data_IF_640581445728
#
_entry.id   IF_640581445728
#
_cell.length_a   1.000
_cell.length_b   1.000
_cell.length_c   1.000
_cell.angle_alpha   90.00
_cell.angle_beta   90.00
_cell.angle_gamma   90.00
#
_symmetry.space_group_name_H-M   'P 1'
#
loop_
_entity.id
_entity.type
_entity.pdbx_description
1 polymer ?
#
# COMPACT_ATOMS: atom_id res chain seq x y z
N UNK A 1 -13.11 -1.68 -17.18
CA UNK A 1 -12.13 -1.34 -15.56
C UNK A 1 -12.58 -0.10 -14.96
N UNK A 2 -14.47 -0.27 -15.11
CA UNK A 2 -14.59 1.15 -14.56
C UNK A 2 -15.94 1.04 -13.43
N UNK A 3 -15.53 -0.20 -12.72
CA UNK A 3 -15.67 -0.64 -11.88
C UNK A 3 -14.98 -0.05 -10.37
N UNK A 4 -15.69 0.48 -9.19
CA UNK A 4 -15.15 1.21 -8.12
C UNK A 4 -14.11 0.60 -7.69
N UNK A 5 -14.36 -1.42 -7.14
CA UNK A 5 -13.20 -2.15 -7.25
C UNK A 5 -12.26 -2.38 -8.31
N UNK A 6 -12.43 -2.09 -9.35
CA UNK A 6 -11.34 -1.68 -10.37
C UNK A 6 -10.25 -1.01 -10.47
N UNK A 7 -10.52 0.34 -10.02
CA UNK A 7 -10.30 1.20 -9.40
C UNK A 7 -9.22 0.96 -8.31
N UNK A 8 -9.69 0.46 -7.81
CA UNK A 8 -8.66 0.07 -5.96
C UNK A 8 -7.84 -0.93 -6.79
N UNK A 9 -8.20 -1.80 -7.30
CA UNK A 9 -7.10 -2.91 -7.74
C UNK A 9 -5.72 -2.29 -8.83
N UNK A 10 -6.17 -1.04 -9.20
CA UNK A 10 -5.16 -0.23 -10.20
C UNK A 10 -4.71 0.23 -9.30
N UNK A 11 -4.98 1.10 -8.24
CA UNK A 11 -4.38 1.79 -7.06
C UNK A 11 -3.17 1.13 -6.36
N UNK A 12 -4.00 0.03 -6.27
CA UNK A 12 -2.89 -1.52 -5.16
C UNK A 12 -1.91 -1.11 -5.85
N UNK A 13 -1.84 -2.35 -7.10
CA UNK A 13 -1.03 -2.33 -8.39
C UNK A 13 0.08 -1.10 -8.18
N UNK A 14 -0.32 0.01 -8.73
CA UNK A 14 0.47 1.43 -8.57
C UNK A 14 1.68 1.46 -7.08
N UNK A 15 0.95 1.00 -6.25
CA UNK A 15 1.81 0.96 -4.94
C UNK A 15 2.26 0.15 -5.06
N UNK A 16 2.35 -0.79 -5.33
CA UNK A 16 3.55 -2.38 -5.75
C UNK A 16 4.18 -1.85 -6.31
N UNK A 17 4.39 -0.94 -7.58
CA UNK A 17 5.68 -0.48 -8.27
C UNK A 17 6.56 0.42 -7.66
N UNK A 18 6.03 1.30 -6.85
CA UNK A 18 6.43 2.15 -5.80
C UNK A 18 6.92 2.05 -5.19
N UNK A 19 6.65 0.60 -3.89
CA UNK A 19 7.43 0.06 -3.95
C UNK A 19 8.78 -0.66 -4.03
N UNK A 20 9.01 -0.92 -4.84
CA UNK A 20 10.13 -0.79 -5.43
C UNK A 20 11.67 -0.63 -5.63
N UNK A 21 10.84 0.94 -5.23
CA UNK A 21 11.84 2.22 -5.62
C UNK A 21 11.93 2.53 -4.33
N UNK A 22 13.06 3.47 -4.39
CA UNK A 22 13.39 4.36 -3.21
C UNK A 22 12.34 5.55 -3.04
N UNK A 23 11.85 6.03 -1.79
CA UNK A 23 11.07 6.68 -1.35
C UNK A 23 11.46 7.73 -0.47
N UNK A 24 11.24 8.78 -0.82
CA UNK A 24 11.13 10.15 0.06
C UNK A 24 10.39 9.71 1.53
N UNK A 25 10.24 10.45 2.85
CA UNK A 25 9.66 10.41 4.12
C UNK A 25 8.08 10.74 3.67
N UNK A 26 7.86 11.68 2.73
CA UNK A 26 6.30 11.78 2.34
C UNK A 26 6.05 10.91 1.80
N UNK A 27 6.36 10.67 0.61
CA UNK A 27 6.36 9.41 -0.28
C UNK A 27 5.50 8.12 0.75
N UNK A 28 6.49 7.90 1.72
CA UNK A 28 6.42 7.03 2.61
C UNK A 28 4.87 7.18 3.19
N UNK A 29 4.64 8.25 3.60
CA UNK A 29 3.22 8.51 4.70
C UNK A 29 2.36 8.47 3.63
N UNK A 30 2.51 9.44 2.39
CA UNK A 30 1.02 9.14 1.48
C UNK A 30 1.35 7.98 0.96
N UNK A 31 1.79 6.65 1.22
CA UNK A 31 1.94 5.22 0.09
C UNK A 31 1.10 4.62 1.52
N UNK A 32 1.61 5.12 2.82
CA UNK A 32 0.97 4.32 3.85
C UNK A 32 -0.25 4.73 4.20
N UNK A 33 -0.69 5.75 4.21
CA UNK A 33 -2.58 6.47 3.91
C UNK A 33 -2.90 5.72 3.10
N UNK A 34 -2.45 5.78 1.29
CA UNK A 34 -3.28 5.40 0.52
C UNK A 34 -3.66 3.63 0.89
N UNK A 35 -2.17 3.00 1.23
CA UNK A 35 -2.44 1.43 1.39
C UNK A 35 -3.69 1.10 2.27
N UNK A 36 -3.50 1.79 3.41
CA UNK A 36 -4.29 1.96 4.44
C UNK A 36 -6.30 2.09 4.13
N UNK A 37 -6.35 2.92 3.18
CA UNK A 37 -7.84 3.40 2.48
C UNK A 37 -7.99 2.61 2.09
N UNK A 38 -7.53 1.75 0.94
CA UNK A 38 -7.75 0.67 0.23
C UNK A 38 -7.71 -0.61 0.91
N UNK A 39 -7.21 -1.04 2.24
CA UNK A 39 -6.67 -2.03 2.76
C UNK A 39 -8.78 -2.11 3.51
N UNK A 40 -9.01 -1.09 3.77
CA UNK A 40 -10.09 -0.74 4.68
C UNK A 40 -11.42 -0.82 3.81
N UNK A 41 -11.12 0.00 2.60
CA UNK A 41 -12.24 -0.49 1.78
C UNK A 41 -12.21 -2.20 0.79
N UNK A 42 -11.56 -2.95 0.56
CA UNK A 42 -11.09 -3.92 0.17
C UNK A 42 -12.15 -4.78 1.52
N UNK A 43 -11.89 -4.65 3.00
CA UNK A 43 -12.98 -5.04 3.96
C UNK A 43 -14.12 -5.15 3.81
N UNK A 44 -14.55 -3.56 3.53
CA UNK A 44 -16.03 -3.52 3.37
C UNK A 44 -16.67 -4.43 2.12
N UNK A 45 -16.10 -4.93 1.19
CA UNK A 45 -16.37 -5.80 -0.24
C UNK A 45 -16.28 -6.95 -0.19
N UNK A 46 -15.53 -7.37 1.20
CA UNK A 46 -15.33 -8.87 1.65
C UNK A 46 -13.98 -9.30 0.63
N UNK A 47 -13.48 -8.23 0.27
CA UNK A 47 -12.46 -9.03 -0.45
C UNK A 47 -10.90 -9.84 -0.03
N UNK A 48 -11.37 -10.45 0.80
CA UNK A 48 -9.80 -10.58 1.66
C UNK A 48 -8.77 -11.34 1.01
N UNK A 49 -8.70 -11.71 -0.61
CA UNK A 49 -7.03 -11.98 -0.71
C UNK A 49 -6.91 -10.15 -1.03
N UNK A 50 -7.14 -9.02 -1.28
CA UNK A 50 -6.95 -7.80 -2.05
C UNK A 50 -6.53 -7.12 -0.30
N UNK A 51 -7.47 -7.42 0.67
CA UNK A 51 -7.23 -6.91 2.19
C UNK A 51 -5.94 -7.33 2.32
N UNK A 52 -5.63 -8.46 2.02
CA UNK A 52 -4.19 -9.51 2.87
C UNK A 52 -3.19 -8.70 1.82
N UNK A 53 -2.98 -8.63 0.17
CA UNK A 53 -2.09 -7.92 0.01
C UNK A 53 -1.71 -6.38 0.05
N UNK A 54 -3.03 -5.61 0.61
CA UNK A 54 -2.86 -4.41 0.95
C UNK A 54 -2.02 -4.48 2.35
N UNK A 55 -2.25 -5.37 3.04
CA UNK A 55 -1.62 -5.50 4.74
C UNK A 55 -0.01 -5.77 4.55
N UNK A 56 0.09 -6.91 3.91
CA UNK A 56 1.10 -7.52 3.05
C UNK A 56 2.54 -6.26 2.91
N UNK A 57 1.93 -5.20 1.75
CA UNK A 57 2.21 -4.05 1.36
C UNK A 57 2.63 -3.11 2.50
N UNK A 58 1.60 -2.65 3.51
CA UNK A 58 2.00 -1.93 4.46
C UNK A 58 2.93 -2.27 5.72
N UNK A 59 3.20 -3.68 5.40
CA UNK A 59 4.40 -4.53 6.09
C UNK A 59 5.59 -4.20 5.77
N UNK A 60 5.80 -4.59 4.29
CA UNK A 60 7.05 -4.10 3.55
C UNK A 60 7.07 -2.60 3.65
N UNK A 61 6.32 -1.72 3.74
CA UNK A 61 6.50 -0.49 3.79
C UNK A 61 6.91 -0.29 5.12
N UNK A 62 6.68 -0.64 6.17
CA UNK A 62 7.12 -0.25 7.55
C UNK A 62 8.47 -1.15 7.34
N UNK A 63 8.85 -2.07 7.19
CA UNK A 63 10.37 -2.37 7.55
C UNK A 63 11.40 -1.85 6.77
N UNK A 64 10.95 -1.27 5.52
CA UNK A 64 11.98 -0.71 4.46
C UNK A 64 11.70 0.52 5.04
N UNK A 65 11.08 1.60 5.91
CA UNK A 65 11.69 2.69 6.82
C UNK A 65 11.97 2.60 7.74
N UNK A 66 12.15 1.27 8.72
CA UNK A 66 12.74 1.20 9.73
C UNK A 66 13.95 0.90 9.52
N UNK A 67 14.69 0.50 8.40
CA UNK A 67 15.88 -0.22 7.81
C UNK A 67 16.82 1.25 7.78
N UNK A 68 16.04 2.27 6.82
CA UNK A 68 16.13 3.65 6.05
C UNK A 68 16.94 3.81 7.45
N UNK A 69 16.03 4.08 8.54
CA UNK A 69 15.76 5.00 9.93
C UNK A 69 17.34 4.18 10.58
N UNK A 70 17.43 3.81 10.58
CA UNK A 70 18.69 2.63 11.49
C UNK A 70 19.77 3.21 11.25
N UNK A 71 20.25 3.92 9.91
CA UNK A 71 21.55 3.74 9.23
C UNK A 71 21.65 5.56 9.02
N UNK A 72 20.91 6.01 9.96
CA UNK A 72 21.22 7.39 10.28
C UNK A 72 21.79 7.66 12.15
#
# INVERSE_FOLDING_TARGET
MNTPLGKLKLKLLENQLKLKNTFTVEEYHEMKQSLHDIRMTFATYEEWDLYQRATDMITVLLFHHALQQNHH
#
